data_IF_833675472387
#
_entry.id   IF_833675472387
#
_cell.length_a   1.000
_cell.length_b   1.000
_cell.length_c   1.000
_cell.angle_alpha   90.00
_cell.angle_beta   90.00
_cell.angle_gamma   90.00
#
_symmetry.space_group_name_H-M   'P 1'
#
loop_
_entity.id
_entity.type
_entity.pdbx_description
1 polymer ?
#
# COMPACT_ATOMS: atom_id res chain seq x y z
N UNK A 1 -7.11 -12.08 11.15
CA UNK A 1 -6.49 -12.72 12.97
C UNK A 1 -5.29 -12.36 12.63
N UNK A 2 -3.89 -12.31 11.57
CA UNK A 2 -2.60 -12.22 11.50
C UNK A 2 -2.51 -10.43 11.82
N UNK A 3 -2.75 -9.65 11.83
CA UNK A 3 -2.60 -8.18 11.83
C UNK A 3 -2.39 -8.45 13.54
N UNK A 4 -3.66 -8.75 14.05
CA UNK A 4 -3.63 -8.90 15.50
C UNK A 4 -2.63 -9.98 16.29
N UNK A 5 -1.93 -10.79 15.67
CA UNK A 5 -1.15 -11.28 16.51
C UNK A 5 0.20 -10.60 15.56
N UNK A 6 0.57 -9.58 14.95
CA UNK A 6 1.57 -8.95 14.86
C UNK A 6 1.52 -7.47 15.68
N UNK A 7 0.47 -6.94 15.99
CA UNK A 7 0.44 -6.18 16.73
C UNK A 7 0.29 -6.55 18.30
N UNK A 8 0.87 -7.89 19.10
CA UNK A 8 1.42 -8.10 20.04
C UNK A 8 2.79 -8.63 20.16
N UNK A 9 3.44 -8.34 18.94
CA UNK A 9 5.03 -8.16 18.81
C UNK A 9 5.82 -7.43 18.26
N UNK A 10 4.86 -6.80 17.82
CA UNK A 10 5.50 -5.09 16.67
C UNK A 10 5.21 -4.29 16.96
N UNK A 11 5.63 -3.17 16.67
CA UNK A 11 4.94 -1.50 16.45
C UNK A 11 4.38 -1.83 15.00
N UNK A 12 3.17 -1.59 14.91
CA UNK A 12 2.31 -1.72 13.43
C UNK A 12 1.66 -0.15 13.47
N UNK A 13 1.78 -0.59 11.83
CA UNK A 13 1.02 1.24 11.24
C UNK A 13 0.16 0.93 10.65
N UNK A 14 -1.27 0.81 10.80
CA UNK A 14 -2.60 0.72 9.86
C UNK A 14 -2.65 1.78 9.73
N UNK A 15 -2.90 1.49 8.43
CA UNK A 15 -3.09 3.17 7.75
C UNK A 15 -4.70 3.09 6.45
N UNK A 16 -5.44 4.13 6.29
CA UNK A 16 -6.67 4.13 5.71
C UNK A 16 -5.62 4.80 4.11
N UNK A 17 -5.46 4.43 3.43
CA UNK A 17 -5.54 4.94 1.72
C UNK A 17 -5.99 5.37 1.00
N UNK A 18 -6.63 6.55 1.70
CA UNK A 18 -7.41 7.37 0.35
C UNK A 18 -6.22 8.27 -0.22
N UNK A 19 -5.75 8.25 -0.47
CA UNK A 19 -4.82 8.50 -1.39
C UNK A 19 -4.39 7.71 -2.45
N UNK A 20 -4.33 6.58 -2.46
CA UNK A 20 -4.44 5.48 -3.34
C UNK A 20 -6.08 5.73 -3.64
N UNK A 21 -6.97 5.72 -3.18
CA UNK A 21 -8.17 5.62 -3.49
C UNK A 21 -8.77 6.30 -4.90
N UNK A 22 -7.99 7.77 -4.47
CA UNK A 22 -8.47 8.20 -5.38
C UNK A 22 -7.88 8.59 -6.68
N UNK A 23 -6.90 7.92 -7.23
CA UNK A 23 -6.83 6.91 -8.60
C UNK A 23 -7.84 6.49 -9.22
N UNK A 24 -8.77 6.44 -9.22
CA UNK A 24 -10.12 6.13 -9.30
C UNK A 24 -10.82 7.10 -8.99
N UNK A 25 -11.83 7.62 -9.78
CA UNK A 25 -12.77 8.34 -9.67
C UNK A 25 -13.86 8.51 -8.37
N UNK A 26 -13.85 9.26 -7.47
CA UNK A 26 -14.30 8.69 -6.12
C UNK A 26 -15.52 9.92 -6.34
N UNK A 27 -16.85 9.80 -5.53
CA UNK A 27 -17.39 10.93 -4.88
C UNK A 27 -16.80 11.24 -2.93
N UNK A 28 -16.74 12.84 -3.18
CA UNK A 28 -15.45 13.13 -2.17
C UNK A 28 -16.69 12.73 -0.56
N UNK A 29 -17.85 12.63 -0.24
CA UNK A 29 -18.96 12.16 1.03
C UNK A 29 -18.65 10.80 1.24
N UNK A 30 -18.80 10.02 -0.04
CA UNK A 30 -18.96 8.81 -0.03
C UNK A 30 -17.34 8.39 0.41
N UNK A 31 -16.29 9.18 -0.18
CA UNK A 31 -14.71 8.75 0.19
C UNK A 31 -14.56 9.16 1.97
N UNK A 32 -14.98 9.82 2.46
CA UNK A 32 -15.21 10.23 3.89
C UNK A 32 -15.80 9.31 4.62
N UNK A 33 -16.88 9.36 4.83
CA UNK A 33 -17.46 8.35 5.08
C UNK A 33 -17.22 7.04 5.03
N UNK A 34 -16.49 6.34 3.95
CA UNK A 34 -15.60 5.11 3.92
C UNK A 34 -14.46 5.03 4.61
N UNK A 35 -13.94 6.39 4.70
CA UNK A 35 -12.38 6.15 5.77
C UNK A 35 -13.29 6.03 6.66
N UNK A 36 -13.69 6.74 7.64
CA UNK A 36 -14.45 6.45 9.03
C UNK A 36 -14.97 4.79 9.48
N UNK A 37 -15.92 4.52 8.13
CA UNK A 37 -16.33 3.42 8.33
C UNK A 37 -15.05 2.19 8.37
N UNK A 38 -13.69 2.47 7.59
CA UNK A 38 -12.75 1.38 7.59
C UNK A 38 -12.12 1.76 9.06
N UNK A 39 -11.83 3.06 9.97
CA UNK A 39 -11.29 2.95 10.89
C UNK A 39 -12.21 2.43 12.02
N UNK A 40 -13.45 2.46 12.25
CA UNK A 40 -14.25 1.83 12.29
C UNK A 40 -14.51 -0.07 12.45
N UNK A 41 -14.41 -0.38 11.61
CA UNK A 41 -14.12 -1.63 11.05
C UNK A 41 -13.02 -2.20 11.80
N UNK A 42 -11.18 -1.30 11.32
CA UNK A 42 -10.50 -2.10 11.79
C UNK A 42 -10.41 -2.33 13.51
N UNK A 43 -10.83 -0.94 14.16
CA UNK A 43 -11.22 -1.39 15.82
C UNK A 43 -11.90 -2.26 16.06
N UNK A 44 -13.14 -2.48 15.04
CA UNK A 44 -14.27 -3.41 15.54
C UNK A 44 -13.61 -4.89 15.45
N UNK A 45 -12.75 -5.06 14.68
CA UNK A 45 -12.08 -6.19 14.25
C UNK A 45 -10.62 -6.48 14.87
N UNK A 46 -10.28 -5.24 16.44
CA UNK A 46 -9.63 -5.69 17.14
C UNK A 46 -8.22 -5.04 17.03
N UNK A 47 -8.18 -4.29 16.12
CA UNK A 47 -6.77 -3.45 16.09
C UNK A 47 -6.76 -2.10 17.05
N UNK A 48 -6.25 -2.41 18.03
CA UNK A 48 -5.98 -1.67 19.10
C UNK A 48 -5.25 -0.24 19.06
N UNK A 49 -5.77 1.23 19.04
CA UNK A 49 -4.74 2.51 18.60
C UNK A 49 -3.77 2.24 19.79
N UNK A 50 -4.05 1.90 21.26
CA UNK A 50 -3.51 2.00 22.21
C UNK A 50 -1.95 1.06 22.18
N UNK A 51 -2.20 0.00 21.05
CA UNK A 51 -1.07 -0.89 20.86
C UNK A 51 -0.44 -0.65 19.74
N UNK A 52 -1.09 0.20 18.44
CA UNK A 52 -0.95 0.42 17.31
C UNK A 52 -1.28 1.94 16.51
N UNK A 53 -0.39 2.54 15.77
CA UNK A 53 -0.63 3.66 14.96
C UNK A 53 -1.76 2.74 14.07
N UNK A 54 -3.07 3.60 14.07
CA UNK A 54 -4.34 4.02 13.12
C UNK A 54 -4.04 5.24 12.77
N UNK A 55 -4.60 5.39 11.47
CA UNK A 55 -4.62 6.87 10.61
C UNK A 55 -4.90 6.94 9.47
N UNK A 56 -5.07 7.99 8.74
CA UNK A 56 -5.40 8.51 7.55
C UNK A 56 -4.33 8.71 6.71
N UNK A 57 -4.04 8.17 5.46
CA UNK A 57 -2.57 8.69 4.52
C UNK A 57 -2.91 9.88 4.48
N UNK A 58 -3.69 10.42 4.03
CA UNK A 58 -4.14 12.19 3.29
C UNK A 58 -3.30 13.23 4.56
N UNK A 59 -3.60 12.63 5.71
CA UNK A 59 -3.27 13.11 7.23
C UNK A 59 -2.00 13.32 7.64
N UNK A 60 -1.02 12.86 7.16
CA UNK A 60 0.39 12.59 6.71
C UNK A 60 0.87 12.83 5.49
N UNK A 61 1.19 14.61 5.38
CA UNK A 61 1.03 14.84 4.36
C UNK A 61 3.00 14.55 3.28
N UNK A 62 3.37 14.32 4.41
CA UNK A 62 4.95 13.62 3.88
C UNK A 62 4.72 12.18 3.11
N UNK A 63 3.72 11.31 3.20
CA UNK A 63 3.38 10.54 2.10
C UNK A 63 3.80 10.98 0.77
N UNK A 64 2.72 12.40 0.49
CA UNK A 64 2.87 12.66 -1.08
C UNK A 64 4.13 13.55 -0.96
N UNK A 65 4.87 13.99 0.23
CA UNK A 65 6.00 14.57 -0.30
C UNK A 65 7.43 13.78 -1.01
N UNK A 66 7.39 12.31 0.18
CA UNK A 66 8.45 11.30 0.07
C UNK A 66 8.60 10.79 -1.23
N UNK A 67 6.74 10.52 -1.83
CA UNK A 67 6.45 9.78 -3.23
C UNK A 67 6.86 10.64 -3.94
N UNK A 68 6.93 11.96 -3.78
CA UNK A 68 7.15 12.89 -4.95
C UNK A 68 8.71 13.16 -5.37
N UNK A 69 9.59 12.80 -3.96
CA UNK A 69 10.89 12.64 -4.14
C UNK A 69 11.27 11.14 -4.89
N UNK A 70 10.23 10.07 -4.66
CA UNK A 70 10.89 9.20 -4.85
C UNK A 70 10.45 8.76 -6.38
N UNK A 71 9.56 9.39 -6.92
CA UNK A 71 8.82 9.23 -8.27
C UNK A 71 10.13 9.87 -9.17
N UNK A 72 11.25 11.05 -8.88
CA UNK A 72 12.70 11.33 -9.36
C UNK A 72 13.60 10.64 -9.46
N UNK A 73 13.31 9.06 -9.11
CA UNK A 73 13.92 7.95 -8.82
C UNK A 73 13.39 6.93 -9.56
N UNK A 74 12.64 6.23 -9.54
CA UNK A 74 11.17 5.72 -9.81
C UNK A 74 11.80 5.86 -11.88
N UNK A 75 12.22 4.38 -12.39
CA UNK A 75 12.21 4.62 -13.91
C UNK A 75 10.95 4.43 -14.61
N UNK A 76 10.89 4.65 -15.64
CA UNK A 76 9.27 4.36 -16.53
C UNK A 76 9.02 3.06 -16.82
N UNK A 77 10.73 2.47 -17.26
CA UNK A 77 10.83 1.02 -17.68
C UNK A 77 10.20 0.15 -15.76
N UNK A 78 10.22 0.52 -14.64
CA UNK A 78 10.01 -0.19 -13.96
C UNK A 78 8.55 -0.06 -13.83
N UNK A 79 7.79 0.71 -14.15
CA UNK A 79 6.54 1.18 -13.53
C UNK A 79 5.37 0.43 -14.71
N UNK A 80 5.94 0.73 -16.03
CA UNK A 80 5.92 -0.13 -17.64
C UNK A 80 5.53 -1.31 -16.90
N UNK A 81 6.32 -2.21 -16.78
CA UNK A 81 5.99 -3.33 -15.92
C UNK A 81 4.94 -3.88 -15.24
N UNK A 82 4.70 -3.22 -14.32
CA UNK A 82 4.13 -3.49 -13.52
C UNK A 82 2.61 -4.03 -14.00
N UNK A 83 2.64 -5.85 -13.18
CA UNK A 83 1.22 -5.81 -14.18
C UNK A 83 -0.22 -5.87 -13.17
N UNK A 84 -0.34 -5.02 -12.18
CA UNK A 84 -1.31 -4.15 -11.91
C UNK A 84 -1.91 -2.85 -12.19
N UNK A 85 -0.84 -2.44 -13.05
CA UNK A 85 -1.11 -0.94 -13.88
C UNK A 85 -2.00 -1.61 -15.18
N UNK A 86 -1.49 -2.50 -16.01
CA UNK A 86 -1.78 -3.25 -17.12
C UNK A 86 -3.13 -4.03 -16.71
N UNK A 87 -3.57 -4.70 -15.67
CA UNK A 87 -5.03 -4.80 -15.32
C UNK A 87 -5.78 -3.78 -15.17
N UNK A 88 -5.30 -2.72 -14.48
CA UNK A 88 -6.30 -1.51 -13.89
C UNK A 88 -6.48 -1.14 -15.38
N UNK A 89 -5.84 -0.46 -15.86
CA UNK A 89 -5.61 0.40 -16.93
C UNK A 89 -6.91 -0.76 -18.11
N UNK A 90 -6.60 -2.05 -18.14
CA UNK A 90 -7.39 -2.50 -19.17
C UNK A 90 -8.92 -2.95 -18.58
N UNK A 91 -9.34 -2.74 -17.18
CA UNK A 91 -10.52 -2.65 -16.83
C UNK A 91 -11.12 -1.03 -16.80
N UNK A 92 -10.28 0.00 -17.15
CA UNK A 92 -10.72 1.32 -16.79
C UNK A 92 -10.66 2.43 -17.83
N UNK A 93 -10.73 1.62 -19.29
CA UNK A 93 -10.15 2.43 -20.40
C UNK A 93 -10.67 3.78 -20.20
N UNK A 94 -11.35 4.42 -19.73
CA UNK A 94 -12.28 5.51 -19.64
C UNK A 94 -11.92 6.41 -18.63
N UNK A 95 -10.69 6.32 -17.92
CA UNK A 95 -9.94 6.62 -17.05
C UNK A 95 -8.37 6.49 -16.60
N UNK A 96 -7.79 6.60 -17.91
CA UNK A 96 -6.27 5.87 -17.10
C UNK A 96 -5.41 7.40 -16.78
N UNK A 97 -5.32 7.29 -15.59
CA UNK A 97 -4.79 8.57 -15.50
C UNK A 97 -3.00 8.44 -14.76
N UNK A 98 -2.27 9.80 -14.38
CA UNK A 98 -0.96 9.47 -14.00
C UNK A 98 -0.85 9.22 -12.50
N UNK A 99 -1.92 9.23 -11.92
CA UNK A 99 -2.09 8.40 -10.69
C UNK A 99 -2.25 7.12 -10.27
N UNK A 100 -2.79 6.44 -11.06
CA UNK A 100 -3.13 5.30 -11.51
C UNK A 100 -1.41 4.39 -12.32
N UNK A 101 -0.81 5.22 -12.92
CA UNK A 101 0.66 4.64 -13.43
C UNK A 101 1.37 4.87 -12.26
N UNK A 102 1.60 5.76 -11.50
CA UNK A 102 2.35 6.43 -10.38
C UNK A 102 2.18 5.86 -9.20
N UNK A 103 0.71 5.25 -9.05
CA UNK A 103 0.69 5.02 -6.87
C UNK A 103 1.92 4.20 -6.50
N UNK A 104 2.17 2.72 -7.44
CA UNK A 104 3.16 2.20 -6.98
C UNK A 104 4.11 2.44 -6.26
N UNK A 105 5.09 3.89 -6.86
CA UNK A 105 5.99 4.98 -6.05
C UNK A 105 5.24 5.67 -4.42
N UNK A 106 4.14 5.95 -4.56
CA UNK A 106 3.43 6.04 -3.55
C UNK A 106 3.67 5.21 -2.03
N UNK A 107 2.93 3.95 -2.73
CA UNK A 107 3.11 2.64 -1.56
C UNK A 107 4.81 2.80 -1.52
N UNK A 108 5.37 2.99 -1.91
CA UNK A 108 7.03 2.89 -1.94
C UNK A 108 7.10 3.66 -0.94
N UNK A 109 6.82 5.59 -0.73
CA UNK A 109 6.59 5.99 0.14
C UNK A 109 6.22 5.87 1.42
N UNK A 110 4.78 5.35 1.31
CA UNK A 110 4.15 4.93 2.48
C UNK A 110 4.85 3.74 3.35
N UNK A 111 5.64 2.59 2.59
CA UNK A 111 6.43 1.90 3.54
C UNK A 111 7.96 2.80 4.04
N UNK A 112 8.27 3.30 3.43
CA UNK A 112 9.85 3.52 3.81
C UNK A 112 9.59 5.23 4.80
N UNK A 113 8.67 5.65 4.56
CA UNK A 113 8.70 6.64 5.67
C UNK A 113 8.82 6.41 7.32
N UNK A 114 7.88 4.98 7.68
CA UNK A 114 7.91 4.80 8.69
C UNK A 114 9.47 3.64 8.85
N UNK A 115 10.52 3.51 7.70
CA UNK A 115 11.69 2.44 7.88
C UNK A 115 11.04 1.24 8.66
N UNK A 116 9.92 0.66 7.68
CA UNK A 116 8.84 -0.63 7.80
C UNK A 116 10.43 -1.81 8.27
N UNK A 117 10.63 -2.49 8.48
CA UNK A 117 11.17 -3.51 8.73
C UNK A 117 10.42 -4.54 7.98
N UNK A 118 9.63 -5.11 8.26
CA UNK A 118 8.50 -5.78 8.14
C UNK A 118 7.07 -5.74 7.23
N UNK A 119 6.89 -5.89 5.83
CA UNK A 119 5.49 -5.29 5.36
C UNK A 119 4.60 -6.91 5.03
N UNK A 120 3.27 -6.79 5.43
CA UNK A 120 2.66 -8.06 5.18
C UNK A 120 1.59 -7.86 4.28
N UNK A 121 2.23 -8.50 3.04
CA UNK A 121 1.58 -8.85 1.73
C UNK A 121 0.74 -9.28 1.46
N UNK A 122 0.17 -9.42 0.28
CA UNK A 122 -0.25 -10.57 -0.35
C UNK A 122 0.35 -10.86 -1.66
N UNK A 123 0.54 -12.26 -2.33
CA UNK A 123 1.24 -12.99 -3.39
C UNK A 123 1.28 -11.64 -4.71
N UNK A 124 0.30 -10.67 -4.85
CA UNK A 124 -0.16 -9.72 -5.63
C UNK A 124 0.80 -8.63 -5.69
N UNK A 125 0.84 -8.32 -4.27
CA UNK A 125 1.61 -7.28 -4.03
C UNK A 125 3.36 -7.22 -3.80
N UNK A 126 3.72 -8.26 -4.45
CA UNK A 126 4.98 -8.46 -4.62
C UNK A 126 5.66 -7.64 -5.08
N UNK A 127 5.78 -7.57 -6.04
CA UNK A 127 5.99 -6.40 -7.57
C UNK A 127 6.00 -5.25 -6.74
N UNK A 128 5.26 -4.57 -6.16
CA UNK A 128 4.92 -3.56 -5.74
C UNK A 128 6.14 -3.34 -4.07
N UNK A 129 6.19 -4.43 -3.42
CA UNK A 129 7.18 -4.15 -2.42
C UNK A 129 8.71 -4.53 -2.90
N UNK A 130 8.97 -5.02 -4.41
CA UNK A 130 10.16 -5.18 -5.01
C UNK A 130 10.66 -3.93 -5.57
N UNK A 131 9.48 -2.93 -5.60
CA UNK A 131 10.08 -1.64 -6.13
C UNK A 131 10.50 -0.58 -5.24
N UNK A 132 9.83 -0.79 -3.79
CA UNK A 132 9.58 -0.04 -3.00
C UNK A 132 11.30 -0.40 -2.16
N UNK A 133 11.71 -1.64 -2.60
CA UNK A 133 13.34 -2.28 -2.19
C UNK A 133 13.73 -1.60 -3.30
N UNK A 134 14.18 -1.66 -4.22
CA UNK A 134 14.78 -1.18 -5.71
C UNK A 134 15.14 0.41 -4.68
N UNK A 135 14.05 1.33 -5.05
CA UNK A 135 13.95 3.08 -4.96
C UNK A 135 14.96 3.04 -3.41
N UNK A 136 14.99 2.16 -2.58
CA UNK A 136 15.10 2.50 -1.23
C UNK A 136 16.77 2.22 -1.60
N UNK A 137 17.59 1.09 -2.02
CA UNK A 137 18.66 0.83 -2.25
C UNK A 137 19.33 1.17 -3.26
N UNK A 138 18.73 2.14 -4.30
CA UNK A 138 19.08 3.12 -5.83
C UNK A 138 19.40 4.24 -4.25
N UNK A 139 18.78 5.14 -3.44
CA UNK A 139 18.74 6.13 -2.91
C UNK A 139 19.73 5.68 -2.11
N UNK A 140 20.01 5.02 -1.13
CA UNK A 140 20.97 4.61 0.01
C UNK A 140 22.34 4.01 -1.14
N UNK A 141 22.76 3.99 -1.91
CA UNK A 141 23.44 3.91 -2.64
C UNK A 141 24.09 4.95 -3.52
N UNK A 142 22.93 6.06 -3.42
CA UNK A 142 23.80 7.47 -4.39
C UNK A 142 23.74 8.38 -3.33
N UNK A 143 23.41 8.68 -1.96
CA UNK A 143 23.63 9.77 -0.57
C UNK A 143 23.83 8.45 0.52
N UNK A 144 23.08 7.95 1.10
CA UNK A 144 23.85 7.73 2.13
C UNK A 144 22.40 6.54 3.26
N UNK A 145 22.72 5.22 3.70
CA UNK A 145 21.97 4.43 4.06
C UNK A 145 20.10 5.49 5.01
N UNK A 146 19.58 5.99 4.44
CA UNK A 146 18.50 6.69 4.60
C UNK A 146 17.66 5.75 4.72
N UNK A 147 17.45 5.00 3.83
CA UNK A 147 15.84 4.13 4.17
C UNK A 147 16.00 2.48 4.84
N UNK A 148 15.55 2.10 5.46
CA UNK A 148 15.58 0.51 5.59
C UNK A 148 15.11 -0.41 4.57
N UNK A 149 15.73 -1.09 4.18
CA UNK A 149 15.08 -1.95 3.07
C UNK A 149 14.41 -3.18 3.74
N UNK A 150 13.09 -2.53 3.08
CA UNK A 150 11.60 -3.66 4.00
C UNK A 150 12.11 -5.15 3.26
N UNK A 151 11.48 -6.34 4.51
CA UNK A 151 11.52 -7.27 4.13
C UNK A 151 9.82 -7.82 4.05
N UNK A 152 9.27 -8.83 3.04
CA UNK A 152 8.07 -9.05 2.72
C UNK A 152 7.69 -10.24 3.78
N UNK A 153 6.56 -9.95 4.31
CA UNK A 153 5.84 -11.13 5.45
C UNK A 153 4.77 -11.84 4.77
N UNK A 154 5.08 -12.50 4.19
CA UNK A 154 4.26 -13.73 3.45
C UNK A 154 3.81 -14.20 3.91
N UNK A 155 2.30 -14.83 4.73
CA UNK A 155 1.95 -15.96 5.81
C UNK A 155 1.64 -17.00 4.59
N UNK A 156 2.38 -17.99 5.37
CA UNK A 156 2.14 -19.54 4.48
C UNK A 156 0.55 -19.59 4.15
N UNK A 157 -0.14 -19.86 4.76
CA UNK A 157 -1.52 -19.71 4.95
C UNK A 157 -2.30 -18.87 4.72
N UNK A 158 -3.68 -18.40 3.75
CA UNK A 158 -4.10 -17.59 3.39
C UNK A 158 -3.60 -16.40 2.83
N UNK A 159 -2.48 -16.52 2.12
CA UNK A 159 -2.35 -15.45 1.01
C UNK A 159 -2.91 -15.25 0.23
N UNK A 160 -3.94 -16.17 -0.54
CA UNK A 160 -5.05 -15.50 -1.36
C UNK A 160 -5.98 -15.75 -0.90
N UNK A 161 -7.40 -14.60 -0.44
CA UNK A 161 -8.34 -14.81 -0.15
C UNK A 161 -9.22 -15.32 -1.33
N UNK A 162 -10.33 -16.19 -1.41
CA UNK A 162 -10.99 -16.49 -2.71
C UNK A 162 -12.45 -16.32 -2.52
N UNK A 163 -13.26 -16.11 -3.32
CA UNK A 163 -14.68 -15.50 -3.42
C UNK A 163 -15.31 -16.94 -2.51
N UNK A 164 -15.90 -16.09 -1.66
CA UNK A 164 -17.59 -17.10 -0.88
C UNK A 164 -18.49 -16.85 -2.09
N UNK A 165 -18.88 -16.56 -3.22
CA UNK A 165 -19.41 -16.83 -4.45
C UNK A 165 -19.08 -17.60 -5.51
N UNK A 166 -17.77 -17.30 -5.84
CA UNK A 166 -16.90 -17.91 -6.87
C UNK A 166 -15.28 -18.31 -6.00
N UNK A 167 -15.47 -19.40 -5.78
CA UNK A 167 -14.38 -19.96 -4.96
C UNK A 167 -13.29 -20.35 -5.75
N UNK A 168 -13.30 -19.95 -7.34
CA UNK A 168 -11.94 -20.28 -8.27
C UNK A 168 -11.90 -18.70 -8.41
N UNK A 169 -12.60 -17.46 -8.11
CA UNK A 169 -12.30 -16.47 -8.10
C UNK A 169 -11.17 -15.66 -7.30
N UNK A 170 -10.75 -14.39 -7.08
CA UNK A 170 -10.01 -14.19 -5.74
C UNK A 170 -11.27 -13.07 -5.29
N UNK A 171 -11.37 -12.75 -3.86
CA UNK A 171 -12.17 -11.91 -3.72
C UNK A 171 -11.85 -10.66 -3.65
N UNK A 172 -13.42 -9.78 -4.15
CA UNK A 172 -13.53 -8.72 -4.54
C UNK A 172 -14.08 -8.04 -4.16
N UNK A 173 -14.04 -6.58 -4.17
CA UNK A 173 -15.43 -5.70 -4.05
C UNK A 173 -16.15 -5.47 -4.67
#
# INVERSE_FOLDING_TARGET
NQWLTLQESSECYFMLVDLHAITTRQDPALLQQRVLDGIALYTACGIDPKKSSLFVQSQVPEHAQLSWVLNCYAQMGELNRMTQFKDKSAKNTNNINVGLYSYPVLQAADILLYQADLVPVGADQKQHLELSRDLAVRFNNKYSETFKVPKPYIHKLGSRIMSLQEPTKKMSK
#
